data_IF_829192894107
#
_entry.id   IF_829192894107
#
_cell.length_a   1.000
_cell.length_b   1.000
_cell.length_c   1.000
_cell.angle_alpha   90.00
_cell.angle_beta   90.00
_cell.angle_gamma   90.00
#
_symmetry.space_group_name_H-M   'P 1'
#
loop_
_entity.id
_entity.type
_entity.pdbx_description
1 polymer ?
#
# COMPACT_ATOMS: atom_id res chain seq x y z
N UNK A 1 -2.04 -23.88 0.35
CA UNK A 1 -2.38 -22.20 0.73
C UNK A 1 -1.58 -21.43 0.64
N UNK A 2 -2.06 -20.50 -0.14
CA UNK A 2 -0.78 -20.06 -0.72
C UNK A 2 -1.34 -18.55 0.27
N UNK A 3 -0.76 -17.68 0.95
CA UNK A 3 -1.15 -16.55 1.60
C UNK A 3 -0.37 -15.41 0.72
N UNK A 4 -0.64 -14.09 0.44
CA UNK A 4 0.04 -12.93 -0.22
C UNK A 4 -0.35 -12.18 0.72
N UNK A 5 1.21 -11.65 1.05
CA UNK A 5 1.14 -10.28 2.19
C UNK A 5 1.49 -9.08 1.08
N UNK A 6 0.61 -8.00 1.38
CA UNK A 6 1.00 -6.56 0.58
C UNK A 6 1.17 -6.08 1.83
N UNK A 7 2.57 -5.33 2.11
CA UNK A 7 2.41 -4.30 2.83
C UNK A 7 2.79 -2.70 2.49
N UNK A 8 2.42 -1.89 3.30
CA UNK A 8 2.67 -0.73 2.93
C UNK A 8 2.72 0.60 3.94
N UNK A 9 2.88 1.84 3.40
CA UNK A 9 2.52 2.64 4.65
C UNK A 9 0.94 3.16 4.31
N UNK A 10 0.70 3.22 3.29
CA UNK A 10 -0.93 3.61 2.64
C UNK A 10 -1.30 4.97 2.81
N UNK A 11 -0.36 5.76 2.90
CA UNK A 11 -0.86 7.25 3.38
C UNK A 11 -0.70 8.42 1.99
N UNK A 12 -2.24 8.29 1.28
CA UNK A 12 -3.17 7.26 1.29
C UNK A 12 -2.93 6.24 0.46
N UNK A 13 -3.43 4.89 0.71
CA UNK A 13 -3.58 4.25 -0.71
C UNK A 13 -4.23 4.91 -1.85
N UNK A 14 -3.68 4.22 -3.03
CA UNK A 14 -3.97 4.95 -4.49
C UNK A 14 -4.36 3.49 -5.43
N UNK A 15 -4.68 4.02 -6.81
CA UNK A 15 -4.30 3.19 -7.56
C UNK A 15 -3.39 2.88 -8.29
N UNK A 16 -2.33 3.34 -8.30
CA UNK A 16 -0.91 2.65 -7.75
C UNK A 16 -0.75 1.39 -7.13
N UNK A 17 -0.92 1.62 -5.84
CA UNK A 17 -1.26 0.48 -4.83
C UNK A 17 -2.39 -0.93 -5.47
N UNK A 18 -3.52 -0.52 -5.78
CA UNK A 18 -4.41 -1.15 -6.28
C UNK A 18 -3.77 -2.33 -7.95
N UNK A 19 -3.13 -1.36 -8.44
CA UNK A 19 -2.76 -1.71 -9.61
C UNK A 19 -1.50 -2.85 -9.05
N UNK A 20 -0.46 -2.76 -8.25
CA UNK A 20 0.41 -3.57 -7.73
C UNK A 20 0.23 -4.69 -7.04
N UNK A 21 -1.12 -4.61 -6.23
CA UNK A 21 -1.57 -5.75 -5.48
C UNK A 21 -2.26 -7.00 -6.90
N UNK A 22 -3.03 -5.96 -8.01
CA UNK A 22 -3.77 -7.22 -8.91
C UNK A 22 -2.63 -7.67 -9.70
N UNK A 23 -1.23 -7.41 -10.10
CA UNK A 23 -0.53 -7.63 -10.92
C UNK A 23 0.53 -8.81 -9.87
N UNK A 24 0.54 -8.56 -8.26
CA UNK A 24 1.15 -9.28 -7.71
C UNK A 24 0.37 -11.06 -7.36
N UNK A 25 -1.13 -10.49 -7.43
CA UNK A 25 -1.90 -11.51 -7.01
C UNK A 25 -2.15 -12.05 -8.47
N UNK A 26 -2.49 -11.61 -9.29
CA UNK A 26 -2.54 -12.68 -11.07
C UNK A 26 -1.37 -13.61 -10.56
N UNK A 27 -0.08 -13.06 -10.19
CA UNK A 27 1.38 -14.02 -10.78
C UNK A 27 1.28 -14.95 -9.49
N UNK A 28 0.67 -15.02 -8.47
CA UNK A 28 0.84 -15.86 -7.36
C UNK A 28 -0.35 -16.85 -7.21
N UNK A 29 -1.49 -16.61 -7.73
CA UNK A 29 -3.25 -17.17 -7.69
C UNK A 29 -3.20 -17.19 -5.95
N UNK A 30 -3.00 -16.57 -5.16
CA UNK A 30 -2.83 -16.82 -3.80
C UNK A 30 -4.59 -17.17 -3.47
N UNK A 31 -4.78 -17.87 -2.36
CA UNK A 31 -5.87 -18.59 -1.39
C UNK A 31 -6.26 -17.52 -0.94
N UNK A 32 -5.21 -17.04 -0.32
CA UNK A 32 -5.85 -15.29 0.92
C UNK A 32 -4.89 -14.21 0.43
N UNK A 33 -5.35 -13.21 0.59
CA UNK A 33 -4.55 -11.72 0.52
C UNK A 33 -4.61 -10.92 1.59
N UNK A 34 -3.81 -10.78 2.42
CA UNK A 34 -3.33 -10.19 3.45
C UNK A 34 -3.23 -8.82 3.22
N UNK A 35 -3.79 -7.49 3.53
CA UNK A 35 -3.14 -6.14 2.83
C UNK A 35 -2.17 -5.75 4.89
N UNK A 36 -1.35 -5.20 4.89
CA UNK A 36 -1.14 -4.90 6.04
C UNK A 36 -0.43 -3.77 6.23
N UNK A 37 -1.19 -2.12 6.92
CA UNK A 37 -0.86 -0.83 6.80
C UNK A 37 0.10 -0.70 7.57
N UNK A 38 1.41 -0.37 7.43
CA UNK A 38 2.46 -0.17 8.37
C UNK A 38 2.04 0.69 9.59
N UNK A 39 2.50 0.31 10.62
CA UNK A 39 1.86 1.27 12.15
C UNK A 39 2.93 1.42 11.96
N UNK A 40 4.42 1.78 12.67
CA UNK A 40 5.46 2.46 12.27
C UNK A 40 6.57 2.01 10.90
N UNK A 41 6.72 3.20 10.14
CA UNK A 41 7.41 2.55 9.00
C UNK A 41 9.10 3.29 9.77
N UNK A 42 9.78 1.91 9.53
CA UNK A 42 11.29 1.92 10.13
C UNK A 42 11.96 2.96 8.67
N UNK A 43 11.71 3.41 7.42
CA UNK A 43 11.75 4.48 6.33
C UNK A 43 11.61 5.57 6.29
N UNK A 44 10.51 6.34 7.41
CA UNK A 44 9.67 7.09 7.17
C UNK A 44 9.42 8.05 8.45
N UNK A 45 9.74 9.28 8.90
CA UNK A 45 9.11 9.45 9.84
C UNK A 45 7.86 10.33 10.59
N UNK A 46 7.06 9.02 10.45
CA UNK A 46 5.62 9.09 11.14
C UNK A 46 4.55 9.24 10.07
N UNK A 47 3.32 9.36 9.68
CA UNK A 47 2.93 9.00 8.41
C UNK A 47 1.55 10.46 9.07
N UNK A 48 1.00 11.00 7.99
CA UNK A 48 -0.29 12.19 8.16
C UNK A 48 -1.50 11.53 8.77
N UNK A 49 -1.77 10.31 8.18
CA UNK A 49 -3.26 9.97 8.65
C UNK A 49 -2.86 8.96 9.76
N UNK A 50 -3.65 8.74 10.50
CA UNK A 50 -3.63 8.02 12.02
C UNK A 50 -3.65 6.41 11.16
N UNK A 51 -3.57 5.52 12.29
CA UNK A 51 -3.20 3.91 11.86
C UNK A 51 -4.74 3.61 11.75
N UNK A 52 -5.63 3.90 12.65
CA UNK A 52 -7.25 3.73 12.46
C UNK A 52 -7.46 4.32 10.97
N UNK A 53 -7.34 5.46 10.55
CA UNK A 53 -7.61 6.05 8.93
C UNK A 53 -7.12 5.18 7.80
N UNK A 54 -5.99 4.83 8.49
CA UNK A 54 -5.19 4.26 6.82
C UNK A 54 -6.05 2.68 7.03
N UNK A 55 -5.98 2.74 8.36
CA UNK A 55 -7.06 1.27 8.02
C UNK A 55 -8.56 1.28 7.42
N UNK A 56 -9.04 2.28 7.98
CA UNK A 56 -9.65 2.28 7.04
C UNK A 56 -10.03 2.59 5.43
N UNK A 57 -8.87 3.58 4.91
CA UNK A 57 -8.74 3.37 3.43
C UNK A 57 -8.09 2.37 2.89
N UNK A 58 -7.49 1.64 3.83
CA UNK A 58 -7.33 0.02 3.05
C UNK A 58 -8.31 -0.64 2.52
N UNK A 59 -9.55 -0.58 3.37
CA UNK A 59 -10.96 -1.10 2.69
C UNK A 59 -10.64 -1.27 1.40
N UNK A 60 -10.48 -0.17 0.63
CA UNK A 60 -10.61 0.10 -1.04
C UNK A 60 -9.97 -1.48 -1.77
N UNK A 61 -9.26 -1.69 -1.09
CA UNK A 61 -8.48 -3.13 -1.66
C UNK A 61 -9.32 -4.57 -2.07
N UNK A 62 -10.93 -4.12 -0.94
CA UNK A 62 -11.56 -5.08 -0.90
C UNK A 62 -12.14 -5.05 -2.96
N UNK A 63 -12.12 -4.27 -3.30
CA UNK A 63 -12.63 -4.01 -4.65
C UNK A 63 -12.10 -5.21 -6.03
N UNK A 64 -10.90 -5.51 -5.54
CA UNK A 64 -9.98 -6.76 -6.17
C UNK A 64 -11.04 -7.65 -6.48
N UNK A 65 -11.39 -8.17 -5.19
CA UNK A 65 -12.45 -9.19 -5.16
C UNK A 65 -13.58 -9.22 -5.54
N UNK A 66 -14.10 -7.85 -5.64
CA UNK A 66 -15.46 -7.48 -6.55
C UNK A 66 -15.04 -7.56 -8.29
N UNK A 67 -13.78 -7.41 -8.43
CA UNK A 67 -13.19 -7.50 -9.98
C UNK A 67 -13.76 -9.14 -10.63
N UNK A 68 -13.63 -10.53 -9.44
CA UNK A 68 -13.41 -11.46 -9.65
C UNK A 68 -12.32 -11.74 -10.29
N UNK A 69 -12.18 -13.15 -9.60
CA UNK A 69 -10.75 -13.95 -10.20
C UNK A 69 -9.82 -14.03 -8.55
N UNK A 70 -10.07 -13.04 -7.70
CA UNK A 70 -9.38 -13.05 -6.44
C UNK A 70 -10.23 -13.20 -5.18
N UNK A 71 -9.24 -14.00 -4.33
CA UNK A 71 -10.12 -14.16 -2.81
C UNK A 71 -10.36 -12.65 -2.08
N UNK A 72 -11.29 -13.01 -1.58
CA UNK A 72 -11.40 -12.02 -0.63
C UNK A 72 -10.00 -11.14 0.08
N UNK A 73 -9.71 -9.71 0.17
CA UNK A 73 -9.01 -9.26 1.16
C UNK A 73 -9.22 -9.15 1.90
N UNK A 74 -8.13 -8.95 2.92
CA UNK A 74 -8.22 -8.91 4.67
C UNK A 74 -6.82 -8.29 4.60
N UNK A 75 -7.77 -6.70 5.23
CA UNK A 75 -6.78 -5.64 6.20
C UNK A 75 -6.48 -6.16 7.12
N UNK A 76 -5.79 -6.06 8.14
CA UNK A 76 -4.88 -6.70 8.62
C UNK A 76 -4.22 -5.55 9.92
N UNK A 77 -4.86 -5.08 11.00
CA UNK A 77 -4.64 -3.77 11.58
C UNK A 77 -3.14 -4.46 12.82
N UNK A 78 -2.53 -5.49 12.94
CA UNK A 78 -1.66 -5.93 13.48
C UNK A 78 -0.73 -5.21 13.84
N UNK A 79 -0.18 -4.67 12.26
CA UNK A 79 1.59 -3.58 12.85
C UNK A 79 1.06 -2.59 13.68
N UNK A 80 -0.29 -1.95 13.19
CA UNK A 80 -1.18 -0.38 13.39
C UNK A 80 -0.70 -0.70 14.93
N UNK A 81 -1.54 -1.75 15.89
CA UNK A 81 -1.62 -2.55 17.13
C UNK A 81 -0.53 -2.75 17.65
N UNK A 82 0.55 -3.08 17.21
CA UNK A 82 1.80 -3.23 17.76
C UNK A 82 2.52 -1.99 18.19
N UNK A 83 2.60 -0.85 17.07
CA UNK A 83 3.29 0.19 16.82
C UNK A 83 2.27 1.16 18.50
N UNK A 84 0.97 0.78 18.33
CA UNK A 84 0.48 1.51 19.36
C UNK A 84 1.17 1.28 20.93
N UNK A 85 1.32 -0.40 20.97
CA UNK A 85 2.06 -0.50 21.89
C UNK A 85 3.49 -0.24 21.91
N UNK A 86 3.93 0.74 21.52
CA UNK A 86 5.42 1.15 21.51
C UNK A 86 6.29 0.03 20.55
N UNK A 87 5.68 -1.10 20.04
CA UNK A 87 6.33 -1.79 19.88
C UNK A 87 6.87 -1.12 18.35
N UNK A 88 8.59 -1.85 17.12
CA UNK A 88 8.59 -1.78 16.13
C UNK A 88 8.49 -2.43 15.59
N UNK A 89 7.45 -2.43 13.93
CA UNK A 89 7.32 -3.24 13.10
C UNK A 89 8.35 -3.48 12.08
N UNK A 90 8.81 -4.57 11.96
CA UNK A 90 9.66 -5.08 10.92
C UNK A 90 8.96 -6.36 10.11
N UNK A 91 9.38 -6.08 8.86
CA UNK A 91 8.62 -7.29 7.77
C UNK A 91 8.39 -8.77 8.28
N UNK A 92 9.92 -9.31 9.09
CA UNK A 92 10.15 -10.16 9.62
C UNK A 92 9.21 -11.11 10.27
N UNK A 93 8.53 -10.07 11.62
CA UNK A 93 7.72 -10.49 12.70
C UNK A 93 6.46 -10.07 11.63
N UNK A 94 6.14 -9.79 10.77
CA UNK A 94 4.75 -10.11 10.21
C UNK A 94 4.37 -11.31 9.42
N UNK A 95 5.62 -11.56 9.43
CA UNK A 95 5.63 -13.01 7.86
C UNK A 95 5.70 -14.08 9.67
N UNK A 96 6.56 -14.02 10.37
CA UNK A 96 6.47 -15.03 11.86
C UNK A 96 5.13 -15.07 12.10
N UNK A 97 4.29 -13.74 12.01
CA UNK A 97 2.90 -13.89 12.78
C UNK A 97 2.11 -14.64 11.58
N UNK A 98 1.95 -14.40 10.51
CA UNK A 98 1.66 -14.83 9.43
C UNK A 98 1.68 -16.44 9.46
N UNK A 99 2.82 -17.19 9.52
CA UNK A 99 3.15 -18.47 9.56
C UNK A 99 2.63 -18.78 10.78
N UNK A 100 2.66 -18.62 12.17
CA UNK A 100 1.87 -19.35 12.75
C UNK A 100 0.55 -19.20 12.59
N UNK A 101 -0.27 -18.05 12.19
CA UNK A 101 -1.62 -17.84 11.98
C UNK A 101 -2.41 -18.90 10.62
N UNK A 102 -0.91 -19.41 9.66
CA UNK A 102 -1.50 -20.08 8.89
C UNK A 102 -0.57 -21.61 8.68
N UNK A 103 -0.41 -22.29 9.45
CA UNK A 103 0.66 -22.98 9.50
C UNK A 103 0.64 -24.04 8.15
N UNK A 104 1.60 -24.35 7.61
CA UNK A 104 2.24 -25.19 6.30
C UNK A 104 1.67 -24.28 5.21
N UNK A 105 1.18 -22.57 5.45
CA UNK A 105 1.18 -22.23 4.03
C UNK A 105 2.68 -21.88 3.71
N UNK A 106 2.31 -21.53 1.98
CA UNK A 106 3.69 -20.94 1.42
C UNK A 106 3.12 -19.69 1.72
N UNK A 107 4.15 -18.89 2.08
CA UNK A 107 3.76 -17.34 2.20
C UNK A 107 4.38 -16.77 0.90
N UNK A 108 3.83 -15.47 0.60
CA UNK A 108 4.70 -14.45 -0.54
C UNK A 108 4.43 -13.28 -0.10
N UNK A 109 5.48 -12.29 -0.31
CA UNK A 109 5.54 -10.77 -0.18
C UNK A 109 5.43 -10.25 -1.10
N UNK A 110 4.52 -9.36 -1.84
CA UNK A 110 4.56 -8.44 -2.80
C UNK A 110 5.98 -7.27 -2.36
N UNK A 111 6.53 -6.81 -2.98
CA UNK A 111 7.16 -5.52 -2.94
C UNK A 111 7.26 -4.63 -4.60
N UNK A 112 7.58 -3.80 -3.93
CA UNK A 112 7.93 -2.70 -5.30
C UNK A 112 9.90 -2.50 -5.77
N UNK A 113 10.30 -2.50 -6.80
CA UNK A 113 11.33 -2.90 -7.70
C UNK A 113 12.46 -1.95 -6.57
N UNK A 114 12.05 -0.74 -6.12
CA UNK A 114 13.01 0.12 -5.76
C UNK A 114 12.97 -1.06 -3.72
N UNK A 115 12.13 -1.65 -3.41
CA UNK A 115 12.39 -2.19 -2.26
C UNK A 115 13.47 -3.48 -2.30
N UNK A 116 13.05 -4.00 -3.78
CA UNK A 116 14.19 -5.31 -3.87
C UNK A 116 15.68 -4.65 -3.81
N UNK A 117 15.60 -3.41 -4.60
CA UNK A 117 17.00 -2.87 -4.30
C UNK A 117 17.93 -2.85 -3.79
N UNK A 118 16.97 -2.40 -2.52
CA UNK A 118 17.18 -1.95 -1.06
C UNK A 118 17.15 -3.59 0.08
N UNK A 119 16.95 -4.93 -0.71
CA UNK A 119 16.29 -5.75 0.42
C UNK A 119 17.63 -5.92 1.13
N UNK A 120 18.71 -6.00 0.93
CA UNK A 120 19.73 -6.95 1.79
C UNK A 120 19.79 -5.77 2.79
N UNK A 121 19.26 -4.96 2.96
CA UNK A 121 19.19 -3.94 4.35
C UNK A 121 18.59 -3.97 5.47
N UNK A 122 17.22 -4.90 4.92
CA UNK A 122 16.30 -5.03 5.80
C UNK A 122 16.50 -5.98 6.98
N UNK A 123 15.87 -5.18 8.11
CA UNK A 123 16.05 -6.56 9.63
C UNK A 123 15.81 -7.73 9.16
N UNK A 124 17.15 -8.72 9.38
CA UNK A 124 16.50 -9.95 9.28
C UNK A 124 16.46 -10.58 8.26
N UNK A 125 16.33 -10.28 6.65
CA UNK A 125 16.55 -10.02 5.44
C UNK A 125 16.50 -11.51 4.77
N UNK A 126 17.42 -12.17 5.29
CA UNK A 126 17.88 -13.92 5.53
C UNK A 126 16.40 -14.61 5.49
N UNK A 127 15.63 -13.77 7.21
CA UNK A 127 14.96 -14.60 7.37
C UNK A 127 13.69 -14.73 6.56
N UNK A 128 13.18 -13.42 6.59
CA UNK A 128 11.91 -12.99 5.25
C UNK A 128 12.23 -13.66 3.74
N UNK A 129 13.21 -14.29 3.46
CA UNK A 129 13.49 -15.04 2.52
C UNK A 129 13.18 -16.40 2.55
N UNK A 130 13.28 -16.88 3.69
CA UNK A 130 13.47 -18.31 4.67
C UNK A 130 11.75 -18.49 4.91
N UNK A 131 10.97 -17.42 5.39
CA UNK A 131 10.02 -18.04 5.32
C UNK A 131 9.09 -17.41 4.40
N UNK A 132 8.86 -16.39 2.98
CA UNK A 132 8.46 -16.19 1.91
C UNK A 132 9.28 -15.88 0.70
N UNK A 133 8.21 -16.18 -0.27
CA UNK A 133 8.42 -15.63 -1.64
C UNK A 133 8.23 -14.61 -1.81
N UNK A 134 10.01 -13.47 -2.36
CA UNK A 134 9.10 -12.57 -3.13
C UNK A 134 8.18 -12.49 -4.39
N UNK A 135 7.21 -11.46 -4.62
CA UNK A 135 6.95 -10.83 -5.83
C UNK A 135 6.90 -9.82 -5.86
N UNK A 136 7.64 -9.31 -6.69
CA UNK A 136 8.30 -8.12 -7.40
C UNK A 136 7.10 -7.45 -7.99
N UNK A 137 6.70 -5.90 -7.94
CA UNK A 137 6.07 -5.46 -9.47
C UNK A 137 7.20 -4.20 -9.73
N UNK A 138 7.24 -4.19 -10.68
CA UNK A 138 8.18 -2.77 -11.44
C UNK A 138 7.42 -2.23 -12.03
N UNK A 139 7.73 -1.17 -11.34
CA UNK A 139 7.20 0.83 -12.07
C UNK A 139 8.06 1.07 -13.25
N UNK A 140 9.52 0.68 -13.84
CA UNK A 140 9.90 1.35 -14.65
C UNK A 140 10.24 0.07 -15.49
N UNK A 141 9.54 0.69 -17.04
CA UNK A 141 10.34 -0.14 -18.41
C UNK A 141 11.66 0.27 -18.33
N UNK A 142 12.49 -0.83 -17.84
CA UNK A 142 14.07 -0.78 -18.02
C UNK A 142 14.70 -0.79 -17.00
N UNK A 143 14.05 -1.33 -15.92
CA UNK A 143 14.88 -0.88 -14.06
C UNK A 143 16.00 -3.05 -14.56
N UNK A 144 14.73 -3.45 -15.63
CA UNK A 144 14.55 -5.23 -15.42
C UNK A 144 16.37 -5.62 -15.49
N UNK A 145 17.33 -4.90 -16.23
CA UNK A 145 18.81 -5.77 -15.89
C UNK A 145 19.58 -5.63 -13.87
N UNK A 146 19.43 -4.25 -13.47
CA UNK A 146 19.68 -4.13 -12.07
C UNK A 146 18.45 -5.40 -11.14
N UNK A 147 17.74 -5.41 -11.46
CA UNK A 147 16.23 -6.06 -10.62
C UNK A 147 17.16 -7.66 -11.03
N UNK A 148 17.35 -8.43 -11.99
CA UNK A 148 17.68 -9.79 -12.47
C UNK A 148 18.70 -9.80 -11.56
N UNK A 149 19.80 -8.68 -11.47
CA UNK A 149 20.84 -8.52 -11.12
C UNK A 149 20.96 -9.01 -9.43
N UNK A 150 20.42 -7.88 -8.88
CA UNK A 150 19.91 -8.15 -7.82
C UNK A 150 19.06 -9.17 -7.32
N UNK A 151 18.25 -9.76 -7.82
CA UNK A 151 17.71 -10.94 -7.55
C UNK A 151 18.28 -12.04 -7.79
N UNK A 152 19.36 -12.50 -8.61
CA UNK A 152 20.56 -13.65 -8.76
C UNK A 152 21.64 -13.50 -7.50
N UNK A 153 21.75 -11.68 -6.87
CA UNK A 153 22.49 -11.81 -5.55
C UNK A 153 21.57 -12.58 -4.46
N UNK A 154 20.36 -12.65 -4.50
CA UNK A 154 19.48 -12.93 -3.35
C UNK A 154 19.07 -14.39 -3.61
N UNK A 155 19.40 -14.82 -4.91
CA UNK A 155 19.20 -15.99 -5.02
C UNK A 155 20.34 -16.70 -4.89
N UNK A 156 21.40 -16.80 -4.93
CA UNK A 156 22.28 -17.55 -4.27
C UNK A 156 22.33 -17.70 -2.89
N UNK A 157 21.44 -17.09 -1.83
CA UNK A 157 20.84 -17.43 -0.91
C UNK A 157 19.42 -18.59 -0.58
N UNK A 158 19.11 -19.06 -1.75
CA UNK A 158 17.82 -19.79 -2.12
C UNK A 158 16.38 -19.09 -2.13
N UNK A 159 16.41 -17.93 -2.06
CA UNK A 159 15.44 -16.89 -2.54
C UNK A 159 14.84 -17.38 -3.83
N UNK A 160 13.39 -17.63 -3.99
CA UNK A 160 12.44 -17.40 -4.80
C UNK A 160 11.59 -16.24 -5.26
N UNK A 161 12.14 -15.35 -5.82
CA UNK A 161 11.69 -14.05 -6.95
C UNK A 161 11.16 -14.23 -7.82
N UNK A 162 9.74 -13.94 -7.39
CA UNK A 162 8.67 -13.82 -8.71
C UNK A 162 8.76 -12.26 -9.35
N UNK A 163 8.92 -12.41 -11.08
CA UNK A 163 8.28 -10.56 -11.24
C UNK A 163 7.14 -10.69 -11.63
N UNK A 164 6.71 -9.59 -11.23
CA UNK A 164 4.82 -9.63 -11.99
C UNK A 164 5.21 -8.12 -12.43
N UNK A 165 4.70 -8.57 -14.11
CA UNK A 165 4.66 -7.14 -14.88
C UNK A 165 3.43 -6.89 -14.37
N UNK A 166 3.66 -5.32 -14.73
CA UNK A 166 2.56 -4.20 -14.26
C UNK A 166 2.54 -2.84 -15.23
N UNK A 167 1.37 -2.47 -15.91
CA UNK A 167 1.63 -1.12 -16.44
C UNK A 167 1.82 -0.49 -15.26
N UNK A 168 3.16 0.53 -15.42
CA UNK A 168 3.54 1.52 -14.83
C UNK A 168 2.36 2.64 -14.57
N UNK A 169 1.88 3.11 -13.46
CA UNK A 169 1.39 4.03 -13.04
C UNK A 169 1.95 4.60 -12.12
N UNK A 170 2.71 5.61 -12.92
CA UNK A 170 3.89 7.07 -11.94
C UNK A 170 2.84 7.84 -10.71
N UNK A 171 2.91 6.82 -9.58
CA UNK A 171 2.08 7.44 -8.54
C UNK A 171 2.41 7.03 -7.58
N UNK A 172 2.70 8.57 -6.97
CA UNK A 172 3.31 8.27 -5.22
C UNK A 172 2.56 8.85 -4.38
N UNK A 173 1.89 8.51 -2.75
CA UNK A 173 1.52 8.85 -1.90
C UNK A 173 2.22 10.75 -1.43
N UNK A 174 3.27 10.50 -1.80
CA UNK A 174 3.94 12.14 -1.31
C UNK A 174 3.36 12.90 -2.20
N UNK A 175 3.36 12.79 -3.59
CA UNK A 175 3.41 13.27 -4.82
C UNK A 175 1.16 13.86 -3.96
N UNK A 176 0.42 12.65 -3.89
CA UNK A 176 -0.99 13.13 -3.95
C UNK A 176 -1.33 13.80 -2.53
N UNK A 177 0.06 13.53 -1.32
CA UNK A 177 -0.67 14.66 -0.43
C UNK A 177 -0.26 16.16 -0.75
N UNK A 178 0.78 16.11 -1.03
CA UNK A 178 1.01 17.46 -1.92
C UNK A 178 -0.44 18.35 -3.05
N UNK A 179 -0.31 17.68 -4.02
CA UNK A 179 -1.58 17.84 -4.79
C UNK A 179 -2.46 17.89 -3.58
N UNK A 180 -3.65 17.50 -3.01
CA UNK A 180 -4.32 17.19 -2.13
C UNK A 180 -4.36 18.80 -0.60
N UNK A 181 -2.85 18.84 -0.74
CA UNK A 181 -2.92 20.17 0.26
C UNK A 181 -2.74 21.21 -0.69
N UNK A 182 -2.45 21.16 -1.96
CA UNK A 182 -2.67 22.50 -2.59
C UNK A 182 -4.32 22.44 -3.13
N UNK A 183 -5.00 21.53 -3.26
CA UNK A 183 -6.47 21.46 -3.01
C UNK A 183 -7.23 20.84 -3.93
N UNK A 184 -6.07 20.03 -5.10
CA UNK A 184 -6.71 19.44 -5.96
C UNK A 184 -7.67 18.33 -5.42
N UNK A 185 -8.74 17.90 -6.16
CA UNK A 185 -9.27 16.47 -5.82
C UNK A 185 -8.80 14.97 -6.03
N UNK A 186 -7.60 14.78 -7.31
CA UNK A 186 -6.95 14.01 -7.40
C UNK A 186 -7.81 12.81 -7.70
N UNK A 187 -8.89 12.31 -8.48
CA UNK A 187 -10.13 11.83 -8.22
C UNK A 187 -10.00 10.65 -9.24
N UNK A 188 -8.43 10.67 -10.31
CA UNK A 188 -8.55 9.25 -11.02
C UNK A 188 -7.23 8.69 -10.43
N UNK A 189 -6.85 9.49 -9.24
CA UNK A 189 -5.72 8.67 -8.86
C UNK A 189 -6.02 8.02 -7.86
N UNK A 190 -7.38 8.32 -7.12
CA UNK A 190 -7.59 8.01 -5.43
C UNK A 190 -9.20 7.27 -6.00
N UNK A 191 -8.83 5.66 -4.82
CA UNK A 191 -9.91 5.29 -5.41
C UNK A 191 -11.63 5.65 -4.65
N UNK A 192 -12.63 5.42 -4.71
CA UNK A 192 -13.69 6.42 -4.65
C UNK A 192 -13.99 6.09 -2.73
N UNK A 193 -13.42 5.31 -1.91
CA UNK A 193 -13.22 5.30 -0.35
C UNK A 193 -12.35 6.22 0.12
N UNK A 194 -11.55 6.25 -0.63
CA UNK A 194 -10.46 7.13 0.22
C UNK A 194 -10.88 8.37 -0.35
N UNK A 195 -10.96 8.78 -0.72
CA UNK A 195 -11.66 10.30 -1.41
C UNK A 195 -12.18 10.59 0.03
N UNK A 196 -13.07 9.87 0.00
CA UNK A 196 -14.32 9.94 1.02
C UNK A 196 -13.53 10.14 2.32
N UNK A 197 -13.39 9.31 2.57
CA UNK A 197 -12.37 9.61 3.82
C UNK A 197 -11.53 10.33 4.02
N UNK A 198 -10.58 10.81 3.32
CA UNK A 198 -10.24 12.02 2.77
C UNK A 198 -10.84 13.49 3.32
N UNK A 199 -12.00 13.48 2.07
CA UNK A 199 -12.53 14.45 2.60
C UNK A 199 -13.78 14.85 4.19
N UNK A 200 -13.95 13.83 4.38
CA UNK A 200 -14.70 13.72 5.77
C UNK A 200 -13.99 14.01 7.13
N UNK A 201 -12.42 13.61 6.84
CA UNK A 201 -11.47 13.64 7.79
C UNK A 201 -10.69 15.05 7.45
N UNK A 202 -10.64 16.11 6.38
CA UNK A 202 -10.12 17.00 6.15
C UNK A 202 -8.21 16.69 5.83
N UNK A 203 -8.22 15.39 5.46
CA UNK A 203 -6.49 14.87 5.61
C UNK A 203 -5.77 15.79 4.72
N UNK A 204 -4.64 15.48 4.79
CA UNK A 204 -4.12 16.25 3.82
C UNK A 204 -3.84 18.31 3.48
N UNK A 205 -4.78 18.66 4.26
CA UNK A 205 -4.75 20.02 3.31
C UNK A 205 -3.91 20.83 4.96
N UNK A 206 -3.28 21.55 4.08
CA UNK A 206 -2.88 22.44 4.79
C UNK A 206 -3.52 23.18 5.80
N UNK A 207 -3.32 23.56 6.82
CA UNK A 207 -3.79 23.44 8.02
C UNK A 207 -3.12 25.47 8.16
N UNK A 208 -4.47 26.37 7.73
CA UNK A 208 -4.26 27.74 7.54
C UNK A 208 -4.00 28.13 8.48
N UNK A 209 -2.46 28.50 9.34
CA UNK A 209 -2.47 28.68 11.14
C UNK A 209 -3.40 30.15 10.80
N UNK A 210 -3.92 30.13 12.36
CA UNK A 210 -4.67 31.23 12.69
C UNK A 210 -3.90 33.15 12.61
N UNK A 211 -4.05 33.64 11.35
CA UNK A 211 -3.40 34.46 10.76
C UNK A 211 -4.66 35.37 10.38
N UNK A 212 -4.95 36.31 10.90
CA UNK A 212 -6.12 37.58 10.20
C UNK A 212 -7.52 36.98 9.79
N UNK A 213 -8.41 36.89 10.45
CA UNK A 213 -9.81 38.12 10.20
C UNK A 213 -9.69 39.28 9.50
N UNK A 214 -9.77 38.57 7.73
CA UNK A 214 -10.35 40.00 7.15
C UNK A 214 -10.26 39.46 5.44
N UNK A 215 -11.62 39.79 4.90
CA UNK A 215 -12.16 39.55 3.76
C UNK A 215 -11.37 39.16 2.50
N UNK A 216 -11.70 38.37 1.95
CA UNK A 216 -12.64 38.27 0.19
C UNK A 216 -13.09 37.11 -0.49
N UNK A 217 -14.05 37.14 -0.51
CA UNK A 217 -14.62 35.87 -1.39
C UNK A 217 -13.99 35.64 -2.68
N UNK A 218 -13.37 34.75 -2.96
CA UNK A 218 -13.31 34.48 -4.33
C UNK A 218 -12.79 32.54 -4.47
N UNK A 219 -13.55 31.90 -5.23
CA UNK A 219 -12.85 30.76 -5.65
C UNK A 219 -13.36 29.24 -4.86
N UNK A 220 -14.29 29.42 -4.84
CA UNK A 220 -14.52 27.73 -4.37
C UNK A 220 -15.28 27.39 -5.58
N UNK A 221 -14.34 26.47 -6.01
CA UNK A 221 -14.91 25.22 -6.51
C UNK A 221 -15.01 23.74 -6.05
N UNK A 222 -15.91 23.75 -5.62
CA UNK A 222 -16.76 22.54 -4.89
C UNK A 222 -16.60 21.59 -6.02
N UNK A 223 -15.94 20.19 -5.62
CA UNK A 223 -16.53 18.56 -6.05
C UNK A 223 -17.47 18.80 -6.18
N UNK A 224 -18.75 18.87 -7.69
CA UNK A 224 -19.99 18.36 -7.36
C UNK A 224 -20.08 17.11 -7.19
N UNK A 225 -21.17 16.57 -6.34
CA UNK A 225 -21.38 15.30 -6.40
C UNK A 225 -21.95 14.84 -7.66
N UNK A 226 -21.90 13.54 -8.39
CA UNK A 226 -22.58 13.47 -9.58
C UNK A 226 -24.18 13.21 -9.09
N UNK A 227 -25.22 13.65 -10.04
CA UNK A 227 -26.89 13.77 -9.46
C UNK A 227 -27.12 11.70 -9.31
N UNK A 228 -28.01 11.55 -8.38
CA UNK A 228 -28.59 10.74 -7.68
C UNK A 228 -29.28 9.99 -9.47
N UNK A 229 -29.08 9.30 -9.91
CA UNK A 229 -30.21 8.77 -10.83
C UNK A 229 -31.37 8.28 -10.21
N UNK A 230 -32.27 8.66 -10.52
CA UNK A 230 -33.41 8.32 -10.12
C UNK A 230 -34.23 7.30 -11.01
N UNK A 231 -34.55 6.34 -9.98
CA UNK A 231 -35.10 5.33 -10.76
C UNK A 231 -36.59 5.78 -11.43
N UNK A 232 -37.05 5.55 -13.11
CA UNK A 232 -38.24 5.11 -13.04
C UNK A 232 -38.12 3.71 -13.97
#
# INVERSE_FOLDING_TARGET
MKVLLYGGSFDPPHNGHLNNLRAAAARVRPDRIVVMPAGSSPFKRGTNASGALRLEMCGCFSALAEEGGFPAVTVSGWEVQQAAQGRRNYTVLTLEMLAAGFPGAELYLAIGSDMLLSFDGWYRWQDILRLARLVVTSRNVGDDPLLHEKAKQLDATGARILFAPVEAIPMASSALRARLAAGECCENELPPLVRRVIQREGLYRETKGDEDQNDSETGKRACAQPPERSAL
#
